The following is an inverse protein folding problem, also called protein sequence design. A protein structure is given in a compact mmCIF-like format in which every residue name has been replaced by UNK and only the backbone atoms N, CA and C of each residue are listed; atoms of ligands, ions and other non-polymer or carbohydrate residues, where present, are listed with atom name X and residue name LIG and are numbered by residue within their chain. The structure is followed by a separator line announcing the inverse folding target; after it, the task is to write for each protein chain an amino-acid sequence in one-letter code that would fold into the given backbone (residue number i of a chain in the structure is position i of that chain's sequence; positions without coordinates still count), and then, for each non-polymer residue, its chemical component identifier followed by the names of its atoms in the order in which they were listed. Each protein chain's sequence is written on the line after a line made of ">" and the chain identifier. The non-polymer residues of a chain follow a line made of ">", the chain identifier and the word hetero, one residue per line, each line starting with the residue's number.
data_IF_896582738804
#
_entry.id   IF_896582738804
#
_cell.length_a   1.000
_cell.length_b   1.000
_cell.length_c   1.000
_cell.angle_alpha   90.00
_cell.angle_beta   90.00
_cell.angle_gamma   90.00
#
_symmetry.space_group_name_H-M   'P 1'
#
loop_
_entity.id
_entity.type
_entity.pdbx_description
1 polymer ?
#
# COMPACT_ATOMS: atom_id res chain seq x y z
N UNK A 1 -1.92 -11.20 -12.58
CA UNK A 1 -1.97 -9.37 -12.54
C UNK A 1 -3.07 -8.80 -12.33
N UNK A 2 -4.08 -8.40 -13.79
CA UNK A 2 -4.98 -7.53 -13.76
C UNK A 2 -6.28 -7.96 -12.67
N UNK A 3 -6.54 -9.90 -13.18
CA UNK A 3 -7.95 -10.09 -12.20
C UNK A 3 -7.33 -10.07 -11.15
N UNK A 4 -6.48 -9.93 -10.17
CA UNK A 4 -6.57 -9.75 -9.34
C UNK A 4 -6.77 -8.70 -8.48
N UNK A 5 -6.90 -7.56 -9.19
CA UNK A 5 -8.13 -6.55 -8.62
C UNK A 5 -9.79 -6.73 -8.44
N UNK A 6 -9.78 -8.05 -9.01
CA UNK A 6 -11.27 -8.27 -8.94
C UNK A 6 -12.07 -9.10 -8.06
N UNK A 7 -10.55 -10.37 -8.09
CA UNK A 7 -10.89 -11.41 -7.35
C UNK A 7 -9.96 -11.24 -5.76
N UNK A 8 -9.36 -10.34 -5.12
CA UNK A 8 -8.58 -10.49 -3.76
C UNK A 8 -9.61 -9.97 -2.91
N UNK A 9 -9.74 -10.37 -1.51
CA UNK A 9 -11.01 -9.51 -0.68
C UNK A 9 -10.42 -9.24 0.77
N UNK A 10 -8.68 -9.12 0.50
CA UNK A 10 -7.84 -8.99 1.65
C UNK A 10 -8.69 -7.37 2.29
N UNK A 11 -8.68 -7.55 3.51
CA UNK A 11 -9.03 -6.33 4.28
C UNK A 11 -8.25 -4.85 3.72
N UNK A 12 -8.81 -3.86 3.77
CA UNK A 12 -8.42 -2.54 3.28
C UNK A 12 -9.09 -1.66 4.14
N UNK A 13 -8.34 -0.46 4.89
CA UNK A 13 -8.61 0.68 5.44
C UNK A 13 -8.49 1.35 4.24
N UNK A 14 -9.63 2.36 4.13
CA UNK A 14 -9.10 3.41 3.22
C UNK A 14 -8.35 4.59 4.03
N UNK A 15 -7.44 5.44 3.18
CA UNK A 15 -7.28 6.63 3.48
C UNK A 15 -8.09 7.54 4.07
N UNK A 16 -7.60 8.41 4.81
CA UNK A 16 -8.36 9.58 5.50
C UNK A 16 -7.37 10.51 6.12
N UNK A 17 -8.34 11.42 6.75
CA UNK A 17 -6.99 12.68 7.42
C UNK A 17 -6.63 11.74 8.53
N UNK A 18 -7.26 10.36 9.39
CA UNK A 18 -6.07 10.26 10.19
C UNK A 18 -5.69 8.75 9.78
N UNK A 19 -5.33 8.45 8.74
CA UNK A 19 -4.54 7.55 8.34
C UNK A 19 -3.43 8.00 7.91
N UNK A 20 -1.93 6.99 8.61
CA UNK A 20 -0.56 7.39 8.34
C UNK A 20 -0.40 7.01 6.93
N UNK A 21 0.11 7.79 6.02
CA UNK A 21 0.76 7.68 4.67
C UNK A 21 2.60 6.95 4.49
N UNK A 22 2.61 7.01 5.72
CA UNK A 22 4.73 6.69 5.77
C UNK A 22 4.97 6.81 7.19
N UNK A 23 5.93 5.85 7.45
CA UNK A 23 6.40 5.77 8.60
C UNK A 23 6.85 7.24 9.60
N UNK A 24 7.18 7.74 9.14
CA UNK A 24 7.60 9.57 9.10
C UNK A 24 6.51 10.38 9.70
N UNK A 25 5.28 9.80 9.14
CA UNK A 25 3.86 10.73 9.56
C UNK A 25 3.54 9.80 11.21
N UNK A 26 3.47 8.13 10.80
CA UNK A 26 3.37 7.66 11.55
C UNK A 26 4.18 8.07 13.18
N UNK A 27 5.42 7.82 13.32
CA UNK A 27 6.02 8.21 14.09
C UNK A 27 5.91 9.57 14.73
N UNK A 28 5.37 10.61 14.17
CA UNK A 28 5.18 11.71 14.24
C UNK A 28 3.70 11.70 15.56
N UNK A 29 2.57 11.24 15.02
CA UNK A 29 1.55 11.17 15.61
C UNK A 29 1.84 10.28 17.23
N UNK A 30 2.40 8.65 16.47
CA UNK A 30 3.31 7.99 17.58
C UNK A 30 4.06 8.82 18.89
N UNK A 31 4.45 9.57 18.84
CA UNK A 31 5.33 10.51 19.56
C UNK A 31 4.01 12.00 20.44
N UNK A 32 2.94 11.50 20.03
CA UNK A 32 2.10 12.72 20.88
C UNK A 32 1.29 11.66 22.16
N UNK A 33 1.72 10.14 21.94
CA UNK A 33 1.50 9.28 23.29
C UNK A 33 2.86 9.72 24.00
N UNK A 34 2.60 9.18 25.73
CA UNK A 34 3.46 10.02 26.82
C UNK A 34 4.39 8.41 26.76
N UNK A 35 3.69 7.19 26.31
CA UNK A 35 4.98 6.41 27.04
C UNK A 35 4.28 5.47 25.30
N UNK A 36 5.47 4.50 25.07
CA UNK A 36 5.38 3.77 23.62
C UNK A 36 4.42 2.52 24.41
N UNK A 37 3.85 2.04 25.43
CA UNK A 37 3.28 0.99 26.39
C UNK A 37 1.70 1.84 26.37
N UNK A 38 1.68 2.72 26.09
CA UNK A 38 0.13 3.54 25.92
C UNK A 38 -0.51 3.46 24.56
N UNK A 39 0.39 3.63 23.67
CA UNK A 39 0.74 3.63 22.19
C UNK A 39 0.35 1.66 21.76
N UNK A 40 1.10 0.73 22.29
CA UNK A 40 0.97 -0.51 22.01
C UNK A 40 -0.37 -1.36 22.55
N UNK A 41 -1.29 -0.51 23.35
CA UNK A 41 -2.22 -0.98 23.60
C UNK A 41 -3.63 -0.59 22.61
N UNK A 42 -3.27 0.17 21.32
CA UNK A 42 -4.15 0.39 20.29
C UNK A 42 -4.05 -1.05 19.61
N UNK A 43 -5.37 -1.63 19.30
CA UNK A 43 -5.45 -2.78 18.44
C UNK A 43 -5.72 -2.64 16.98
N UNK A 44 -6.49 -1.38 17.04
CA UNK A 44 -6.48 -0.63 15.39
C UNK A 44 -5.24 -0.62 14.80
N UNK A 45 -5.64 -0.82 13.06
CA UNK A 45 -4.68 -0.42 12.25
C UNK A 45 -3.66 0.57 12.51
N UNK A 46 -3.98 1.77 12.39
CA UNK A 46 -3.41 2.81 12.76
C UNK A 46 -2.42 2.74 13.73
N UNK A 47 -3.10 2.37 14.89
CA UNK A 47 -2.30 2.38 16.27
C UNK A 47 -1.08 1.33 16.08
N UNK A 48 -1.32 0.47 15.82
CA UNK A 48 -0.46 -0.64 15.29
C UNK A 48 0.84 -0.22 14.34
N UNK A 49 0.21 0.58 13.18
CA UNK A 49 1.07 1.13 12.25
C UNK A 49 2.10 2.21 12.72
N UNK A 50 1.90 3.09 13.66
CA UNK A 50 2.11 3.63 14.71
C UNK A 50 3.09 3.55 16.07
N UNK A 51 2.50 2.21 16.61
CA UNK A 51 3.48 1.60 17.27
C UNK A 51 4.82 0.79 16.47
N UNK A 52 4.54 0.24 15.23
CA UNK A 52 5.48 0.26 14.48
C UNK A 52 6.75 1.01 14.02
N UNK A 53 6.25 2.28 13.84
CA UNK A 53 7.06 3.66 13.35
C UNK A 53 8.34 3.81 14.97
N UNK A 54 7.33 3.86 15.86
CA UNK A 54 8.30 4.10 17.16
C UNK A 54 9.03 3.50 17.03
N UNK A 55 8.49 1.81 17.70
CA UNK A 55 9.43 0.62 17.37
C UNK A 55 10.82 0.43 16.48
N UNK A 56 11.01 0.91 15.16
CA UNK A 56 11.30 1.06 14.14
C UNK A 56 12.53 2.38 14.54
N UNK A 57 12.11 3.34 14.92
CA UNK A 57 12.59 4.82 15.36
C UNK A 57 13.77 4.13 16.34
N UNK A 58 13.40 3.06 17.31
CA UNK A 58 14.12 3.06 18.46
C UNK A 58 15.26 2.39 18.23
N UNK A 59 15.02 0.88 17.34
CA UNK A 59 16.38 0.38 16.97
C UNK A 59 17.27 1.30 16.00
N UNK A 60 17.01 2.25 14.84
CA UNK A 60 17.40 2.77 14.37
C UNK A 60 18.45 4.18 15.07
N UNK A 61 17.75 4.26 16.62
CA UNK A 61 18.51 5.28 17.23
C UNK A 61 18.32 6.84 17.07
N UNK A 62 16.91 6.92 16.11
CA UNK A 62 16.31 8.36 15.78
C UNK A 62 15.52 8.52 16.34
N UNK A 63 15.06 8.57 17.78
CA UNK A 63 14.55 9.64 18.63
C UNK A 63 15.28 10.78 19.65
N UNK A 64 14.66 11.29 19.49
CA UNK A 64 15.11 12.54 20.52
C UNK A 64 14.82 11.60 21.81
N UNK A 65 15.81 11.75 22.76
CA UNK A 65 15.25 10.96 24.30
C UNK A 65 15.47 9.69 24.13
N UNK A 66 16.49 9.41 23.39
CA UNK A 66 16.14 7.45 22.87
C UNK A 66 15.90 6.92 24.55
N UNK A 67 16.99 7.35 25.04
CA UNK A 67 16.67 6.11 27.06
C UNK A 67 15.95 6.27 27.63
N UNK A 68 15.05 7.26 27.41
CA UNK A 68 13.03 7.76 27.95
C UNK A 68 12.61 6.84 27.13
N UNK A 69 12.68 6.65 25.82
CA UNK A 69 11.94 6.68 24.89
C UNK A 69 11.45 4.88 24.19
N UNK A 70 13.15 4.82 24.13
CA UNK A 70 13.31 3.05 23.80
C UNK A 70 13.29 2.41 24.50
N UNK A 71 13.11 2.42 26.45
CA UNK A 71 13.08 1.82 27.44
C UNK A 71 12.76 0.23 27.31
N UNK A 72 11.17 0.29 26.90
CA UNK A 72 10.39 -0.49 27.18
C UNK A 72 11.27 -2.25 26.25
N UNK A 73 10.99 -3.10 27.38
CA UNK A 73 11.69 -4.30 26.94
C UNK A 73 11.37 -4.90 25.46
N UNK A 74 9.81 -4.95 25.03
CA UNK A 74 9.43 -5.40 23.78
C UNK A 74 10.30 -4.30 22.64
N UNK A 75 10.83 -3.11 22.65
CA UNK A 75 11.46 -2.28 21.70
C UNK A 75 12.73 -2.48 21.41
N UNK A 76 13.38 -3.23 21.84
CA UNK A 76 14.65 -4.39 22.21
C UNK A 76 14.78 -5.35 20.99
N UNK A 77 13.67 -6.15 20.95
CA UNK A 77 13.46 -7.04 20.47
C UNK A 77 14.15 -6.67 18.73
N UNK A 78 14.06 -7.65 17.87
CA UNK A 78 15.12 -7.39 16.65
C UNK A 78 14.00 -7.20 15.84
N UNK A 79 13.13 -8.23 15.98
CA UNK A 79 12.00 -8.72 15.57
C UNK A 79 10.61 -8.02 15.48
N UNK A 80 10.57 -7.29 16.26
CA UNK A 80 9.09 -6.86 17.65
C UNK A 80 8.20 -5.68 16.28
N UNK A 81 9.64 -5.03 16.06
CA UNK A 81 8.89 -3.69 15.32
C UNK A 81 8.56 -4.15 13.50
N UNK A 82 9.12 -4.91 12.89
CA UNK A 82 8.59 -5.66 11.43
C UNK A 82 7.71 -6.23 11.97
N UNK A 83 7.53 -7.04 12.86
CA UNK A 83 6.04 -7.75 13.55
C UNK A 83 4.85 -7.32 13.83
N UNK A 84 5.18 -6.00 14.31
CA UNK A 84 4.03 -5.04 14.49
C UNK A 84 3.48 -4.47 12.65
N UNK A 85 4.51 -3.89 12.10
CA UNK A 85 4.40 -3.98 10.68
C UNK A 85 3.57 -4.51 10.12
N UNK A 86 3.99 -5.86 10.04
CA UNK A 86 3.38 -6.93 8.98
C UNK A 86 1.70 -6.91 10.02
N UNK A 87 1.80 -7.22 11.17
CA UNK A 87 -0.04 -7.50 11.78
C UNK A 87 -0.63 -5.81 11.09
N UNK A 88 -0.44 -4.61 11.26
CA UNK A 88 -0.51 -3.17 10.64
C UNK A 88 -1.20 -3.87 8.94
N UNK A 89 -0.39 -4.07 8.16
CA UNK A 89 -0.14 -4.49 6.92
C UNK A 89 -1.49 -5.50 6.56
N UNK A 90 -1.18 -6.64 7.52
CA UNK A 90 -2.70 -7.94 7.60
C UNK A 90 -3.83 -7.33 7.92
N UNK A 91 -3.94 -6.23 8.72
CA UNK A 91 -4.94 -5.48 9.21
C UNK A 91 -5.44 -4.84 8.41
N UNK A 92 -4.85 -4.13 6.96
CA UNK A 92 -5.24 -3.54 5.58
C UNK A 92 -4.81 -2.21 5.99
N UNK A 93 -3.67 -1.35 6.76
CA UNK A 93 -3.42 -0.43 7.31
C UNK A 93 -2.40 -0.27 5.79
N UNK A 94 -3.05 1.14 5.24
CA UNK A 94 -2.12 1.34 3.73
C UNK A 94 -0.79 1.70 3.73
N UNK A 95 -0.56 2.64 4.63
CA UNK A 95 0.90 3.38 4.42
C UNK A 95 1.73 1.70 5.35
N UNK A 96 1.77 0.87 6.06
CA UNK A 96 1.90 -0.36 6.41
C UNK A 96 2.39 -1.22 5.28
N UNK A 97 1.49 -1.51 4.18
CA UNK A 97 1.20 -2.12 3.17
C UNK A 97 2.38 -1.92 2.02
N UNK A 98 2.55 -0.63 2.25
CA UNK A 98 3.14 0.18 0.83
C UNK A 98 4.78 -0.16 1.67
N UNK A 99 5.04 0.23 2.80
CA UNK A 99 6.04 0.50 3.31
C UNK A 99 7.29 -0.85 3.32
N UNK A 100 6.15 -2.27 3.69
CA UNK A 100 6.60 -3.22 3.29
C UNK A 100 7.20 -3.71 2.11
N UNK A 101 6.48 -3.41 0.99
CA UNK A 101 6.43 -3.08 -0.47
C UNK A 101 7.65 -2.81 -0.99
N UNK A 102 7.89 -1.47 -0.48
CA UNK A 102 9.26 -0.66 -0.83
C UNK A 102 10.16 -1.20 -0.10
N UNK A 103 10.28 -1.30 1.09
CA UNK A 103 11.50 -2.25 1.82
C UNK A 103 11.91 -3.62 1.02
N UNK A 104 10.80 -4.43 0.21
CA UNK A 104 10.90 -5.78 -0.23
C UNK A 104 10.66 -5.90 -1.66
N UNK A 105 10.94 -5.17 -2.93
CA UNK A 105 11.28 -4.77 -3.54
C UNK A 105 10.66 -5.78 -4.59
N UNK A 106 11.76 -6.83 -4.52
CA UNK A 106 11.70 -8.36 -5.36
C UNK A 106 11.03 -8.87 -4.57
N UNK A 107 10.17 -9.21 -3.71
CA UNK A 107 9.65 -9.81 -2.95
C UNK A 107 8.39 -9.75 -2.02
N UNK A 108 8.24 -8.82 -2.12
CA UNK A 108 6.61 -7.81 -1.76
C UNK A 108 5.22 -8.65 -2.20
N UNK A 109 5.42 -9.71 -3.64
CA UNK A 109 4.45 -10.55 -3.67
C UNK A 109 4.97 -11.94 -2.78
N UNK A 110 5.49 -12.41 -2.23
CA UNK A 110 6.02 -13.89 -1.67
C UNK A 110 6.24 -13.16 -0.12
N UNK A 111 5.36 -12.23 0.55
CA UNK A 111 5.69 -11.99 1.90
C UNK A 111 4.33 -12.10 2.19
N UNK A 112 4.16 -13.79 3.28
CA UNK A 112 2.99 -14.12 4.07
C UNK A 112 2.64 -12.33 5.46
N UNK A 113 1.82 -12.41 5.48
CA UNK A 113 1.08 -11.50 6.85
C UNK A 113 0.19 -12.24 7.77
N UNK A 114 0.35 -12.10 8.50
CA UNK A 114 -0.52 -12.75 10.18
C UNK A 114 -1.52 -13.25 10.15
N UNK A 115 -2.56 -12.21 9.14
CA UNK A 115 -4.03 -12.39 8.74
C UNK A 115 -4.20 -13.87 7.99
N UNK A 116 -3.02 -14.04 7.56
CA UNK A 116 -3.41 -15.84 6.38
C UNK A 116 -3.51 -15.14 5.36
N UNK A 117 -3.09 -14.23 4.73
CA UNK A 117 -3.30 -13.86 2.97
C UNK A 117 -1.00 -12.92 3.10
N UNK A 118 -1.63 -12.68 1.31
CA UNK A 118 -0.10 -12.23 1.04
C UNK A 118 -0.06 -10.87 0.91
N UNK A 119 1.34 -10.52 1.35
CA UNK A 119 1.04 -8.80 0.77
C UNK A 119 0.63 -8.69 -0.55
N UNK A 120 0.75 -8.98 -1.08
CA UNK A 120 0.48 -9.08 -2.65
C UNK A 120 -1.08 -8.67 -2.80
N UNK A 121 -2.14 -9.69 -1.86
CA UNK A 121 -3.23 -9.50 -1.15
C UNK A 121 -3.95 -7.80 -1.32
N UNK A 122 -3.27 -7.38 -0.48
CA UNK A 122 -3.13 -6.35 -0.04
C UNK A 122 -2.98 -5.13 -0.66
N UNK A 123 -2.06 -5.18 -1.35
CA UNK A 123 -1.48 -4.20 -2.37
C UNK A 123 -2.74 -4.30 -3.74
N UNK A 124 -3.22 -5.32 -4.10
CA UNK A 124 -4.32 -5.29 -5.10
C UNK A 124 -5.72 -4.81 -4.82
N UNK A 125 -6.10 -5.36 -3.25
CA UNK A 125 -7.10 -4.79 -2.53
C UNK A 125 -7.21 -3.59 -2.29
N UNK A 126 -6.14 -2.74 -1.83
CA UNK A 126 -5.94 -1.12 -1.58
C UNK A 126 -6.02 -0.77 -3.40
N UNK A 127 -5.15 -1.01 -4.56
CA UNK A 127 -5.51 -0.64 -6.02
C UNK A 127 -7.00 -0.89 -6.32
N UNK A 128 -7.29 -1.88 -6.06
CA UNK A 128 -9.03 -2.07 -6.49
C UNK A 128 -9.98 -1.07 -5.93
N UNK A 129 -9.43 -0.64 -4.54
CA UNK A 129 -10.09 0.48 -3.75
C UNK A 129 -9.73 2.03 -3.80
N UNK A 130 -8.93 2.12 -5.51
CA UNK A 130 -8.47 3.35 -5.81
C UNK A 130 -6.95 3.88 -5.24
N UNK A 131 -6.26 2.84 -4.45
CA UNK A 131 -5.28 3.87 -4.12
C UNK A 131 -4.29 3.97 -5.30
N UNK A 132 -4.02 5.24 -5.86
CA UNK A 132 -3.26 5.02 -6.72
C UNK A 132 -1.58 4.72 -6.10
N UNK A 133 -1.32 5.03 -5.16
CA UNK A 133 0.33 4.40 -4.65
C UNK A 133 0.26 3.10 -4.88
N UNK A 134 -1.07 2.10 -4.89
CA UNK A 134 -0.87 0.50 -4.97
C UNK A 134 -0.81 0.22 -6.17
N UNK A 135 -1.29 1.53 -7.25
CA UNK A 135 -1.88 0.74 -8.63
C UNK A 135 -0.32 1.23 -9.23
N UNK A 136 0.84 2.21 -8.70
CA UNK A 136 1.68 2.69 -9.23
C UNK A 136 2.88 1.27 -8.60
N UNK A 137 2.93 1.21 -7.25
CA UNK A 137 4.02 -0.42 -7.10
C UNK A 137 3.31 -1.07 -7.96
N UNK A 138 2.22 -1.78 -8.60
CA UNK A 138 1.82 -2.80 -9.63
C UNK A 138 2.26 -2.47 -10.53
N UNK A 139 1.80 -1.00 -11.19
CA UNK A 139 2.56 -0.89 -12.53
C UNK A 139 4.19 -0.97 -13.01
N UNK A 140 4.75 -0.41 -12.04
CA UNK A 140 6.06 -0.83 -11.29
C UNK A 140 7.14 -2.38 -11.34
N UNK A 141 5.61 -3.38 -11.03
CA UNK A 141 6.22 -4.26 -10.80
C UNK A 141 6.01 -4.71 -12.56
N UNK A 142 5.16 -4.76 -13.46
CA UNK A 142 5.22 -4.78 -14.78
C UNK A 142 6.71 -3.93 -15.52
N UNK A 143 7.48 -3.31 -14.91
CA UNK A 143 8.89 -3.20 -15.39
C UNK A 143 9.73 -4.64 -15.43
N UNK A 144 9.65 -5.67 -14.77
CA UNK A 144 10.96 -6.16 -14.30
C UNK A 144 10.05 -7.62 -15.84
N UNK A 145 11.51 -7.87 -15.96
CA UNK A 145 10.74 -8.96 -17.25
C UNK A 145 10.06 -10.34 -16.61
N UNK A 146 8.84 -10.82 -17.72
CA UNK A 146 8.37 -11.93 -17.21
C UNK A 146 7.23 -11.63 -15.97
N UNK A 147 7.38 -10.70 -15.34
CA UNK A 147 6.73 -10.12 -14.22
C UNK A 147 4.31 -10.21 -14.80
N UNK A 148 4.93 -9.83 -16.03
CA UNK A 148 3.43 -9.10 -16.79
C UNK A 148 3.66 -9.64 -18.21
N UNK A 149 2.09 -10.57 -18.65
CA UNK A 149 2.39 -11.65 -20.18
C UNK A 149 2.18 -10.31 -21.12
N UNK A 150 1.78 -9.28 -21.04
CA UNK A 150 1.60 -7.90 -21.81
C UNK A 150 2.24 -6.73 -20.89
N UNK A 151 3.54 -6.77 -20.51
CA UNK A 151 3.91 -5.39 -19.86
C UNK A 151 3.16 -4.45 -20.55
N UNK A 152 3.35 -3.28 -21.36
CA UNK A 152 2.81 -2.40 -22.43
C UNK A 152 1.47 -2.09 -21.68
N UNK A 153 0.29 -3.14 -22.64
CA UNK A 153 -0.67 -2.96 -22.28
C UNK A 153 -1.45 -3.03 -20.65
N UNK A 154 -0.62 -3.88 -19.72
CA UNK A 154 -0.81 -4.11 -18.47
C UNK A 154 -0.44 -2.38 -17.89
N UNK A 155 0.65 -1.79 -18.17
CA UNK A 155 1.10 -0.32 -17.48
C UNK A 155 -0.19 0.56 -18.25
N UNK A 156 -0.43 0.03 -19.32
CA UNK A 156 -1.57 1.31 -19.97
C UNK A 156 -2.50 1.33 -19.19
N UNK A 157 -3.11 -0.31 -18.69
CA UNK A 157 -4.48 0.04 -18.06
C UNK A 157 -4.38 -0.05 -17.25
N UNK A 158 -3.40 -0.28 -16.50
CA UNK A 158 -3.23 0.72 -15.01
C UNK A 158 -3.07 2.08 -14.90
N UNK A 159 -2.12 3.22 -15.55
CA UNK A 159 -2.48 4.08 -16.01
C UNK A 159 -3.58 4.89 -15.77
N UNK A 160 -4.51 4.35 -16.90
CA UNK A 160 -5.87 4.60 -17.55
C UNK A 160 -6.20 4.45 -15.85
N UNK A 161 -6.87 3.40 -15.28
CA UNK A 161 -7.34 3.30 -13.92
C UNK A 161 -6.97 4.05 -13.05
N UNK A 162 -5.76 4.57 -12.60
CA UNK A 162 -5.42 5.65 -12.08
C UNK A 162 -5.57 7.20 -11.96
N UNK A 163 -6.18 7.27 -13.22
CA UNK A 163 -6.45 8.71 -14.11
C UNK A 163 -7.71 8.23 -14.26
N UNK A 164 -8.41 7.61 -13.84
CA UNK A 164 -9.89 7.47 -13.76
C UNK A 164 -10.27 7.02 -12.17
N UNK A 165 -9.59 6.83 -11.19
CA UNK A 165 -9.85 7.46 -9.61
C UNK A 165 -9.70 8.47 -9.70
N UNK A 166 -8.28 9.10 -10.17
CA UNK A 166 -8.51 10.64 -9.47
C UNK A 166 -8.93 11.53 -10.14
N UNK A 167 -10.02 11.45 -11.53
CA UNK A 167 -10.73 12.34 -11.92
C UNK A 167 -12.44 11.97 -12.66
N UNK A 168 -12.81 12.32 -12.65
CA UNK A 168 -14.52 11.92 -13.05
C UNK A 168 -14.26 12.24 -14.52
N UNK A 169 -13.20 12.44 -15.41
CA UNK A 169 -13.22 12.76 -17.00
C UNK A 169 -11.70 12.86 -17.30
N UNK A 170 -11.38 11.85 -18.21
CA UNK A 170 -9.62 11.45 -18.78
C UNK A 170 -9.98 12.71 -19.33
N UNK A 171 -8.78 13.84 -19.51
CA UNK A 171 -8.56 14.45 -20.60
C UNK A 171 -8.38 13.94 -22.10
N UNK A 172 -8.79 15.18 -23.10
CA UNK A 172 -8.90 14.62 -24.26
C UNK A 172 -7.21 14.23 -24.59
N UNK A 173 -6.11 14.74 -24.33
CA UNK A 173 -5.15 14.96 -25.03
C UNK A 173 -4.54 13.31 -23.67
N UNK A 174 -5.46 13.17 -23.10
CA UNK A 174 -4.70 11.50 -22.46
C UNK A 174 -4.42 10.44 -22.87
N UNK A 175 -5.21 10.04 -23.94
CA UNK A 175 -4.44 8.69 -24.73
C UNK A 175 -3.46 9.16 -25.71
N UNK A 176 -2.89 9.94 -25.96
CA UNK A 176 -1.84 10.14 -26.19
C UNK A 176 -0.49 10.09 -25.53
N UNK A 177 -0.87 9.70 -24.08
CA UNK A 177 0.41 9.79 -23.03
C UNK A 177 0.75 8.08 -22.73
N UNK A 178 0.15 7.55 -23.55
CA UNK A 178 0.19 6.13 -23.26
C UNK A 178 0.74 5.39 -24.41
N UNK A 179 1.55 4.20 -24.34
CA UNK A 179 2.66 3.80 -25.25
C UNK A 179 1.86 2.70 -26.42
N UNK A 180 2.26 2.87 -27.51
CA UNK A 180 2.03 2.33 -28.56
C UNK A 180 1.15 2.65 -29.62
N UNK A 181 0.31 1.79 -30.25
CA UNK A 181 -0.39 2.36 -31.16
C UNK A 181 -1.49 2.85 -30.95
N UNK A 182 -2.43 3.62 -31.75
CA UNK A 182 -3.68 3.91 -31.34
C UNK A 182 -4.40 3.43 -30.93
N UNK A 183 -5.05 1.93 -31.50
CA UNK A 183 -5.83 0.90 -31.15
C UNK A 183 -5.39 0.44 -29.93
N UNK A 184 -4.07 -0.01 -29.78
CA UNK A 184 -3.37 -0.56 -28.40
C UNK A 184 -3.87 0.73 -26.73
N UNK A 185 -3.52 1.85 -26.98
CA UNK A 185 -4.04 2.91 -26.17
C UNK A 185 -5.34 3.22 -26.19
N UNK A 186 -6.68 2.94 -26.95
CA UNK A 186 -8.03 2.53 -26.91
C UNK A 186 -8.17 1.20 -25.97
N UNK A 187 -7.76 0.18 -26.22
CA UNK A 187 -8.01 -0.88 -25.83
C UNK A 187 -7.62 -1.08 -24.90
N UNK A 188 -6.64 -0.48 -24.05
CA UNK A 188 -6.42 -0.59 -22.40
C UNK A 188 -7.05 0.83 -21.99
N UNK A 189 -7.69 1.74 -22.16
CA UNK A 189 -8.76 2.84 -21.67
C UNK A 189 -10.31 1.74 -21.54
N UNK A 190 -10.26 1.25 -22.74
CA UNK A 190 -11.86 0.43 -22.24
C UNK A 190 -11.39 -0.93 -21.43
N UNK A 191 -10.00 -1.43 -21.76
CA UNK A 191 -10.29 -2.50 -20.30
C UNK A 191 -10.30 -1.85 -18.80
N UNK A 192 -8.98 -0.45 -19.18
CA UNK A 192 -9.56 0.08 -17.91
C UNK A 192 -11.01 0.55 -17.44
N UNK A 193 -11.44 0.96 -17.81
CA UNK A 193 -13.08 1.31 -17.77
C UNK A 193 -13.96 0.13 -17.55
N UNK A 194 -13.84 -0.51 -18.02
CA UNK A 194 -14.78 -2.20 -17.86
C UNK A 194 -14.05 -2.86 -16.75
N UNK A 195 -12.86 -2.65 -16.28
CA UNK A 195 -12.14 -3.10 -15.06
C UNK A 195 -13.00 -2.12 -13.63
N UNK A 196 -12.91 -1.00 -13.86
CA UNK A 196 -13.26 0.21 -12.79
C UNK A 196 -14.64 0.15 -12.68
N UNK A 197 -15.84 -0.63 -13.36
CA UNK A 197 -17.45 -1.10 -13.25
C UNK A 197 -17.12 -1.96 -12.00
N UNK A 198 -16.34 -3.21 -12.23
CA UNK A 198 -16.34 -4.21 -11.01
C UNK A 198 -15.90 -3.75 -9.83
N UNK A 199 -14.71 -2.35 -9.66
CA UNK A 199 -14.02 -2.55 -8.05
C UNK A 199 -14.78 -2.05 -7.57
N UNK A 200 -14.79 -2.28 -6.08
CA UNK A 200 -15.37 -1.67 -4.81
C UNK A 200 -15.51 -0.31 -4.74
N UNK A 201 -16.27 0.50 -4.71
CA UNK A 201 -17.16 1.94 -4.50
C UNK A 201 -17.67 2.79 -5.78
N UNK A 202 -17.68 1.96 -6.68
CA UNK A 202 -18.32 2.12 -8.15
C UNK A 202 -19.38 1.56 -8.53
N UNK A 203 -20.04 1.06 -7.54
CA UNK A 203 -21.66 0.68 -7.41
C UNK A 203 -22.24 2.13 -7.42
N UNK A 204 -23.29 2.08 -8.33
CA UNK A 204 -23.95 3.35 -8.97
C UNK A 204 -24.69 4.12 -7.73
#
# INVERSE_FOLDING_TARGET
>A
MLTMLTTTKAKVVRRGPDQSNSLAIALSRALQYPTFGALAQRRDPEGQFEAAAWAMACIQHHLKDDALRCGDEPLRAPDYALNLLRIAAGAGQPGAVLELAVRHPMQWNTIALPDGTMLTDHVYAMAAHGDIAALELIKNGCKVPGACRDPVFTRNVLTSLEYQFARDALPATYVGQLEGSEADRQRAIERATALRRFLPGHSS
#
